data_IF_745244022446
#
_entry.id   IF_745244022446
#
_cell.length_a   1.000
_cell.length_b   1.000
_cell.length_c   1.000
_cell.angle_alpha   90.00
_cell.angle_beta   90.00
_cell.angle_gamma   90.00
#
_symmetry.space_group_name_H-M   'P 1'
#
loop_
_entity.id
_entity.type
_entity.pdbx_description
1 polymer ?
#
# COMPACT_ATOMS: atom_id res chain seq x y z
N UNK A 1 22.77 -59.67 7.25
CA UNK A 1 21.49 -59.56 7.36
C UNK A 1 21.06 -57.98 7.35
N UNK A 2 20.58 -57.44 6.01
CA UNK A 2 20.28 -56.42 5.92
C UNK A 2 19.11 -56.10 7.10
N UNK A 3 19.18 -54.77 7.84
CA UNK A 3 18.23 -54.98 8.69
C UNK A 3 17.01 -54.11 7.95
N UNK A 4 15.48 -55.13 7.97
CA UNK A 4 14.41 -54.46 7.67
C UNK A 4 14.48 -53.01 8.23
N UNK A 5 14.60 -52.35 7.44
CA UNK A 5 13.64 -50.47 7.40
C UNK A 5 12.08 -50.59 8.49
N UNK A 6 12.44 -49.77 9.24
CA UNK A 6 11.38 -49.53 9.75
C UNK A 6 10.20 -48.79 9.47
N UNK A 7 9.24 -49.26 9.77
CA UNK A 7 7.46 -48.95 8.51
C UNK A 7 7.89 -47.38 8.70
N UNK A 8 8.06 -46.29 9.58
CA UNK A 8 8.23 -45.07 9.67
C UNK A 8 9.49 -44.27 9.14
N UNK A 9 10.71 -44.71 8.99
CA UNK A 9 11.48 -44.54 8.31
C UNK A 9 11.68 -44.92 6.19
N UNK A 10 11.20 -45.85 6.15
CA UNK A 10 9.83 -46.22 4.66
C UNK A 10 9.16 -45.19 4.48
N UNK A 11 8.46 -44.36 5.30
CA UNK A 11 7.62 -43.73 5.24
C UNK A 11 7.90 -42.04 4.56
N UNK A 12 9.24 -42.18 6.02
CA UNK A 12 9.77 -40.64 5.79
C UNK A 12 10.42 -41.06 4.49
N UNK A 13 11.23 -41.58 3.92
CA UNK A 13 12.26 -42.22 2.78
C UNK A 13 11.04 -42.26 0.97
N UNK A 14 9.57 -42.60 1.23
CA UNK A 14 9.04 -42.53 0.13
C UNK A 14 7.79 -41.40 0.31
N UNK A 15 8.22 -40.65 -0.90
CA UNK A 15 7.51 -39.34 -0.86
C UNK A 15 6.06 -39.31 -0.87
N UNK A 16 5.12 -40.40 -0.86
CA UNK A 16 4.01 -40.59 -1.24
C UNK A 16 3.45 -42.13 -0.18
N UNK A 17 3.14 -41.84 1.37
CA UNK A 17 2.58 -42.39 2.23
C UNK A 17 1.80 -43.73 1.96
N UNK A 18 0.83 -43.07 0.63
CA UNK A 18 -0.28 -43.94 0.06
C UNK A 18 0.54 -44.97 -0.34
N UNK A 19 1.07 -45.00 -1.23
CA UNK A 19 1.81 -46.44 -1.78
C UNK A 19 2.47 -47.01 -1.25
N UNK A 20 2.81 -46.76 -0.10
CA UNK A 20 3.59 -47.83 1.24
C UNK A 20 2.34 -48.17 1.94
N UNK A 21 1.61 -47.62 1.83
CA UNK A 21 -0.08 -48.21 2.75
C UNK A 21 -0.72 -49.40 1.34
N UNK A 22 -0.22 -48.75 0.45
CA UNK A 22 -0.94 -50.07 -0.69
C UNK A 22 -0.21 -51.42 -0.48
N UNK A 23 0.93 -51.25 -0.48
CA UNK A 23 1.70 -52.76 -0.40
C UNK A 23 1.52 -52.88 0.62
N UNK A 24 1.57 -52.33 2.14
CA UNK A 24 1.60 -53.22 3.08
C UNK A 24 -0.16 -54.08 3.34
N UNK A 25 -1.03 -53.52 2.52
CA UNK A 25 -2.84 -53.77 2.68
C UNK A 25 -2.16 -55.32 1.18
N UNK A 26 -1.50 -54.98 -0.04
CA UNK A 26 -1.55 -56.08 -1.05
C UNK A 26 -0.41 -57.47 -0.21
N UNK A 27 0.21 -56.69 0.73
CA UNK A 27 1.33 -57.68 1.60
C UNK A 27 0.27 -58.69 2.21
N UNK A 28 -1.34 -58.18 2.80
CA UNK A 28 -2.21 -59.01 4.26
C UNK A 28 -2.88 -59.55 3.26
N UNK A 29 -3.11 -59.56 1.90
CA UNK A 29 -4.26 -60.30 1.31
C UNK A 29 -3.53 -61.42 0.60
N UNK A 30 -1.77 -62.24 0.83
CA UNK A 30 -1.22 -62.76 0.42
C UNK A 30 -0.78 -63.83 1.83
N UNK A 31 -0.19 -62.88 2.72
CA UNK A 31 0.31 -63.29 3.47
C UNK A 31 -0.12 -63.18 4.98
N UNK A 32 -1.42 -62.58 5.53
CA UNK A 32 -2.13 -62.02 6.40
C UNK A 32 -1.31 -61.08 7.23
N UNK A 33 -1.99 -60.64 8.47
CA UNK A 33 -1.69 -59.37 9.58
C UNK A 33 0.02 -59.80 9.73
N UNK A 34 0.47 -61.23 10.32
CA UNK A 34 0.83 -61.01 11.55
C UNK A 34 2.67 -61.39 10.57
N UNK A 35 2.78 -61.92 9.36
CA UNK A 35 3.60 -61.36 8.64
C UNK A 35 4.07 -60.83 7.91
N UNK A 36 2.87 -59.85 7.67
CA UNK A 36 2.77 -58.82 7.06
C UNK A 36 3.31 -57.72 8.05
N UNK A 37 3.07 -57.25 8.85
CA UNK A 37 3.58 -56.41 10.65
C UNK A 37 5.43 -56.91 10.59
N UNK A 38 6.05 -58.23 10.50
CA UNK A 38 7.29 -58.49 10.37
C UNK A 38 7.67 -58.41 8.90
N UNK A 39 7.36 -57.85 8.27
CA UNK A 39 7.95 -57.54 6.98
C UNK A 39 8.10 -56.20 6.59
N UNK A 40 7.09 -55.63 7.33
CA UNK A 40 7.16 -54.02 7.15
C UNK A 40 7.96 -53.65 8.67
N UNK A 41 8.52 -53.76 9.25
CA UNK A 41 9.08 -53.61 10.65
C UNK A 41 7.76 -52.56 11.56
N UNK A 42 6.19 -53.44 11.58
CA UNK A 42 5.37 -52.06 12.04
C UNK A 42 4.39 -53.14 12.79
N UNK A 43 3.64 -52.81 14.09
CA UNK A 43 3.04 -53.31 14.27
C UNK A 43 2.08 -53.52 14.11
N UNK A 44 1.14 -54.98 14.22
CA UNK A 44 -0.54 -56.03 13.70
C UNK A 44 -0.98 -54.85 13.98
N UNK A 45 -1.11 -54.00 15.11
CA UNK A 45 -2.42 -53.25 15.13
C UNK A 45 -2.53 -52.17 14.29
N UNK A 46 -1.04 -51.78 13.38
CA UNK A 46 -0.96 -50.44 12.36
C UNK A 46 -1.21 -51.68 11.21
N UNK A 47 -1.08 -52.79 10.83
CA UNK A 47 -1.37 -53.21 10.06
C UNK A 47 -3.12 -53.40 9.92
N UNK A 48 -4.15 -54.06 10.69
CA UNK A 48 -4.68 -54.25 10.96
C UNK A 48 -5.40 -52.33 10.57
N UNK A 49 -5.29 -51.32 11.30
CA UNK A 49 -5.74 -50.01 10.94
C UNK A 49 -5.92 -50.07 9.49
N UNK A 50 -4.82 -50.43 8.77
CA UNK A 50 -5.04 -49.79 7.31
C UNK A 50 -5.82 -51.07 6.58
N UNK A 51 -5.65 -52.40 6.43
CA UNK A 51 -6.59 -53.17 5.97
C UNK A 51 -8.07 -53.24 6.17
N UNK A 52 -8.27 -52.82 7.91
CA UNK A 52 -9.90 -52.11 7.54
C UNK A 52 -10.37 -51.27 6.95
N UNK A 53 -9.87 -50.07 6.90
CA UNK A 53 -9.79 -48.99 6.01
C UNK A 53 -10.10 -49.38 4.82
N UNK A 54 -9.08 -49.95 4.42
CA UNK A 54 -9.28 -50.97 3.03
C UNK A 54 -10.50 -51.49 2.89
N UNK A 55 -10.61 -52.01 3.41
CA UNK A 55 -11.78 -53.60 3.45
C UNK A 55 -13.17 -52.39 3.52
N UNK A 56 -13.20 -51.54 4.43
CA UNK A 56 -14.46 -50.23 4.73
C UNK A 56 -14.89 -49.33 3.20
N UNK A 57 -13.40 -48.49 2.64
CA UNK A 57 -13.30 -47.74 2.12
C UNK A 57 -12.45 -47.74 0.87
N UNK A 58 -12.18 -49.04 0.15
CA UNK A 58 -11.35 -49.40 -0.98
C UNK A 58 -9.85 -48.31 -0.41
N UNK A 59 -9.56 -48.31 -1.69
CA UNK A 59 -8.06 -47.43 -2.23
C UNK A 59 -8.33 -46.21 -1.25
N UNK A 60 -9.57 -45.84 -1.43
CA UNK A 60 -9.67 -44.14 -0.89
C UNK A 60 -9.38 -44.29 1.01
N UNK A 61 -9.83 -45.46 1.17
CA UNK A 61 -9.39 -45.41 2.92
C UNK A 61 -7.96 -45.24 3.25
N UNK A 62 -7.06 -45.33 2.39
CA UNK A 62 -5.73 -45.38 2.64
C UNK A 62 -5.01 -44.01 2.59
N UNK A 63 -6.05 -43.18 1.72
CA UNK A 63 -5.35 -41.48 2.14
C UNK A 63 -5.37 -41.03 3.58
N UNK A 64 -4.34 -39.88 4.13
CA UNK A 64 -4.15 -39.28 4.84
C UNK A 64 -5.87 -38.44 5.06
N UNK A 65 -6.43 -38.67 6.32
CA UNK A 65 -7.45 -38.12 6.85
C UNK A 65 -7.07 -36.59 7.19
N UNK A 66 -7.24 -35.35 7.21
CA UNK A 66 -7.64 -34.37 7.96
C UNK A 66 -7.63 -34.48 9.52
N UNK A 67 -6.60 -33.93 10.41
CA UNK A 67 -6.50 -33.72 11.79
C UNK A 67 -7.05 -32.33 12.40
N UNK A 68 -7.57 -32.05 11.39
CA UNK A 68 -8.15 -30.93 11.96
C UNK A 68 -9.18 -31.02 13.06
N UNK A 69 -9.39 -30.54 13.64
CA UNK A 69 -10.82 -30.36 14.83
C UNK A 69 -12.09 -29.74 14.13
N UNK A 70 -12.76 -30.90 14.00
CA UNK A 70 -13.71 -31.16 13.51
C UNK A 70 -14.81 -29.32 13.47
N UNK A 71 -14.89 -28.84 14.62
CA UNK A 71 -15.11 -28.12 15.61
C UNK A 71 -14.38 -27.04 16.06
N UNK A 72 -14.39 -25.47 15.78
CA UNK A 72 -13.41 -24.54 16.07
C UNK A 72 -14.20 -23.27 16.68
N UNK A 73 -14.36 -23.70 18.05
CA UNK A 73 -15.20 -22.55 19.25
C UNK A 73 -14.38 -21.07 18.58
N UNK A 74 -13.61 -21.04 18.74
CA UNK A 74 -12.80 -19.33 18.38
C UNK A 74 -13.00 -19.09 17.02
N UNK A 75 -14.05 -19.81 15.91
CA UNK A 75 -13.95 -19.76 14.55
C UNK A 75 -14.29 -18.38 14.17
N UNK A 76 -14.00 -17.41 13.27
CA UNK A 76 -14.85 -15.81 13.25
C UNK A 76 -15.77 -16.39 12.73
N UNK A 77 -16.79 -15.62 13.01
CA UNK A 77 -18.24 -15.78 12.60
C UNK A 77 -18.49 -15.37 10.99
N UNK A 78 -19.02 -15.94 9.98
CA UNK A 78 -19.46 -15.98 8.78
C UNK A 78 -19.99 -14.67 8.75
N UNK A 79 -20.44 -13.59 9.14
CA UNK A 79 -20.65 -12.62 8.86
C UNK A 79 -19.54 -11.38 8.77
N UNK A 80 -18.82 -11.35 9.94
CA UNK A 80 -17.37 -10.98 9.93
C UNK A 80 -16.58 -11.28 8.79
N UNK A 81 -16.09 -12.77 8.38
CA UNK A 81 -15.89 -13.08 7.34
C UNK A 81 -16.10 -12.68 6.13
N UNK A 82 -17.41 -12.74 5.65
CA UNK A 82 -18.21 -11.95 4.34
C UNK A 82 -17.53 -10.77 4.36
N UNK A 83 -17.33 -9.56 5.41
CA UNK A 83 -17.38 -8.70 5.54
C UNK A 83 -15.21 -8.63 5.29
N UNK A 84 -14.50 -9.44 5.86
CA UNK A 84 -13.28 -9.15 5.29
C UNK A 84 -13.05 -9.11 4.47
N UNK A 85 -13.90 -10.38 3.69
CA UNK A 85 -13.41 -10.50 2.27
C UNK A 85 -13.82 -9.74 1.30
N UNK A 86 -15.13 -8.79 1.48
CA UNK A 86 -15.83 -7.67 0.69
C UNK A 86 -14.48 -6.69 0.54
N UNK A 87 -13.96 -6.19 1.74
CA UNK A 87 -13.12 -4.91 1.74
C UNK A 87 -11.68 -5.24 1.44
N UNK A 88 -11.56 -6.66 1.28
CA UNK A 88 -10.40 -7.17 0.73
C UNK A 88 -10.33 -7.21 -0.68
N UNK A 89 -11.46 -7.23 -1.21
CA UNK A 89 -11.74 -7.21 -2.66
C UNK A 89 -12.10 -5.23 -3.38
N UNK A 90 -12.52 -4.74 -2.34
CA UNK A 90 -12.69 -3.32 -2.66
C UNK A 90 -11.40 -2.79 -2.47
N UNK A 91 -10.52 -2.79 -0.96
CA UNK A 91 -9.16 -2.70 -0.78
C UNK A 91 -8.37 -3.47 -1.04
N UNK A 92 -7.86 -3.68 -2.22
CA UNK A 92 -6.59 -5.08 -3.02
C UNK A 92 -5.44 -4.81 -2.10
N UNK A 93 -4.78 -3.25 -2.08
CA UNK A 93 -3.88 -2.72 -1.42
C UNK A 93 -3.86 -2.44 0.26
N UNK A 94 -5.04 -2.79 0.94
CA UNK A 94 -4.25 -1.92 2.35
C UNK A 94 -4.95 -3.66 2.90
N UNK A 95 -3.83 -3.73 3.82
CA UNK A 95 -2.92 -4.70 4.45
C UNK A 95 -3.88 -4.58 6.05
N UNK A 96 -3.54 -5.91 6.09
CA UNK A 96 -5.07 -6.39 7.45
C UNK A 96 -5.00 -5.56 8.47
N UNK A 97 -3.89 -4.98 9.04
CA UNK A 97 -3.61 -3.74 10.25
C UNK A 97 -4.18 -2.40 9.83
N UNK A 98 -3.81 -2.31 8.45
CA UNK A 98 -4.52 -1.00 8.44
C UNK A 98 -6.34 -1.08 8.38
N UNK A 99 -7.01 -2.27 7.77
CA UNK A 99 -8.21 -2.26 7.62
C UNK A 99 -9.06 -2.34 8.83
N UNK A 100 -7.80 -3.31 9.89
CA UNK A 100 -8.83 -3.51 10.79
C UNK A 100 -8.63 -2.17 12.09
N UNK A 101 -8.09 -1.23 11.66
CA UNK A 101 -7.99 0.28 12.19
C UNK A 101 -8.77 0.84 11.54
N UNK A 102 -8.59 0.67 10.20
CA UNK A 102 -9.41 2.30 9.69
C UNK A 102 -11.45 1.55 10.10
N UNK A 103 -11.67 0.32 9.61
CA UNK A 103 -12.99 -0.12 10.07
C UNK A 103 -13.59 -0.63 11.25
N UNK A 104 -12.90 -0.32 12.42
CA UNK A 104 -12.86 -0.94 13.51
C UNK A 104 -13.38 -2.51 13.91
N UNK A 105 -12.36 -3.29 12.71
CA UNK A 105 -12.82 -4.95 12.61
C UNK A 105 -12.99 -5.45 13.92
N UNK A 106 -14.31 -6.06 14.48
CA UNK A 106 -13.75 -6.91 15.77
C UNK A 106 -13.54 -8.33 15.40
N UNK A 107 -11.80 -8.26 15.02
CA UNK A 107 -10.88 -9.61 14.62
C UNK A 107 -9.59 -9.15 14.28
N UNK A 108 -9.03 -10.07 14.64
CA UNK A 108 -7.39 -10.09 14.70
C UNK A 108 -6.92 -9.98 13.13
N UNK A 109 -5.46 -9.34 12.90
CA UNK A 109 -5.09 -8.92 11.74
C UNK A 109 -4.74 -10.33 11.27
N UNK A 110 -4.38 -11.29 12.02
CA UNK A 110 -3.68 -12.63 12.28
C UNK A 110 -4.74 -13.22 11.50
N UNK A 111 -5.76 -13.45 11.86
CA UNK A 111 -7.36 -14.00 11.35
C UNK A 111 -7.55 -13.61 10.29
N UNK A 112 -7.87 -12.15 9.83
CA UNK A 112 -8.07 -11.32 8.77
C UNK A 112 -7.03 -12.42 7.46
N UNK A 113 -5.96 -12.30 7.68
CA UNK A 113 -4.48 -13.18 7.24
C UNK A 113 -4.88 -14.45 6.75
N UNK A 114 -5.43 -15.33 7.84
CA UNK A 114 -5.88 -16.25 7.71
C UNK A 114 -7.20 -16.58 6.48
N UNK A 115 -8.11 -16.10 6.65
CA UNK A 115 -9.10 -15.76 6.06
C UNK A 115 -8.51 -15.88 4.44
N UNK A 116 -8.23 -14.04 4.07
CA UNK A 116 -7.38 -14.33 3.02
C UNK A 116 -6.27 -15.18 2.27
N UNK A 117 -5.84 -15.88 2.96
CA UNK A 117 -5.16 -17.13 2.83
C UNK A 117 -6.21 -18.35 2.24
N UNK A 118 -7.22 -18.53 3.38
CA UNK A 118 -7.85 -19.58 2.60
C UNK A 118 -8.80 -19.08 1.52
N UNK A 119 -9.06 -17.86 1.10
CA UNK A 119 -9.88 -17.36 -0.20
C UNK A 119 -9.30 -16.91 -0.97
N UNK A 120 -7.82 -17.31 -0.85
CA UNK A 120 -6.88 -16.95 -2.20
C UNK A 120 -6.58 -15.21 -2.79
N UNK A 121 -6.83 -14.63 -1.23
CA UNK A 121 -7.03 -13.02 -1.62
C UNK A 121 -5.52 -12.99 -1.25
N UNK A 122 -4.47 -13.69 -0.66
CA UNK A 122 -3.26 -12.60 -0.27
C UNK A 122 -2.23 -12.63 -1.75
N UNK A 123 -1.92 -11.22 -1.50
CA UNK A 123 -0.72 -11.26 -2.85
C UNK A 123 0.74 -11.40 -2.48
N UNK A 124 1.27 -11.54 -3.37
CA UNK A 124 2.60 -12.23 -3.12
C UNK A 124 3.64 -10.24 -2.39
N UNK A 125 4.11 -10.85 -1.68
CA UNK A 125 4.98 -10.03 -0.68
C UNK A 125 5.89 -9.51 -1.68
N UNK A 126 6.21 -8.19 -2.07
CA UNK A 126 7.34 -7.28 -2.70
C UNK A 126 8.36 -7.40 -1.97
N UNK A 127 9.99 -7.90 -1.71
CA UNK A 127 10.75 -7.89 -0.78
C UNK A 127 11.54 -6.39 -0.88
N UNK A 128 11.35 -5.88 -0.22
CA UNK A 128 12.07 -4.46 0.27
C UNK A 128 13.69 -4.38 0.61
N UNK A 129 14.32 -3.50 -0.14
CA UNK A 129 16.49 -3.56 0.25
C UNK A 129 16.63 -2.70 1.48
N UNK A 130 16.91 -3.29 2.75
CA UNK A 130 17.81 -3.22 3.52
C UNK A 130 18.04 -1.89 3.77
N UNK A 131 18.77 -1.12 3.10
CA UNK A 131 18.90 0.38 2.97
C UNK A 131 18.22 1.26 3.23
N UNK A 132 16.75 1.35 3.02
CA UNK A 132 16.19 2.13 3.10
C UNK A 132 15.48 2.18 4.56
N UNK A 133 15.59 1.51 5.47
CA UNK A 133 15.60 1.74 6.76
C UNK A 133 16.36 3.05 7.15
N UNK A 134 17.43 3.16 6.90
CA UNK A 134 18.53 4.30 7.57
C UNK A 134 18.10 5.11 7.17
N UNK A 135 17.83 5.52 6.24
CA UNK A 135 17.39 6.83 5.33
C UNK A 135 15.54 6.96 6.39
N UNK A 136 15.26 6.69 6.48
CA UNK A 136 13.73 6.51 7.39
C UNK A 136 14.25 7.09 8.56
N UNK A 137 15.21 6.92 8.89
CA UNK A 137 15.50 7.58 10.91
C UNK A 137 16.35 8.20 10.53
N UNK A 138 17.49 8.86 9.77
CA UNK A 138 17.96 10.21 9.54
C UNK A 138 17.07 11.37 9.05
N UNK A 139 15.87 10.84 8.23
CA UNK A 139 14.42 12.44 8.49
C UNK A 139 13.91 12.21 8.73
N UNK A 140 13.96 11.05 10.23
CA UNK A 140 12.63 11.63 11.42
C UNK A 140 14.06 12.51 12.18
N UNK A 141 14.55 12.33 11.71
CA UNK A 141 15.65 13.63 13.02
C UNK A 141 15.84 15.42 12.57
N UNK A 142 14.57 14.98 11.29
CA UNK A 142 14.71 16.50 10.42
C UNK A 142 13.28 17.63 11.07
N UNK A 143 13.81 19.06 11.10
CA UNK A 143 12.61 19.70 11.85
C UNK A 143 11.06 19.88 10.71
N UNK A 144 10.55 20.16 11.24
CA UNK A 144 9.15 20.00 10.08
C UNK A 144 9.39 21.43 9.37
N UNK A 145 8.92 21.10 7.85
CA UNK A 145 9.27 22.21 6.63
C UNK A 145 10.66 22.19 6.66
N UNK A 146 11.78 21.44 7.25
CA UNK A 146 12.82 21.90 6.69
C UNK A 146 13.39 21.41 5.13
N UNK A 147 12.06 20.17 4.65
CA UNK A 147 13.16 19.96 2.98
C UNK A 147 11.04 19.53 2.40
N UNK A 148 10.92 20.05 1.36
CA UNK A 148 10.00 19.45 1.15
C UNK A 148 10.61 19.03 -0.79
N UNK A 149 10.42 17.48 -1.17
CA UNK A 149 10.61 17.06 -2.00
C UNK A 149 9.37 17.04 -3.00
N UNK A 150 9.80 17.19 -3.97
CA UNK A 150 8.67 17.61 -5.68
C UNK A 150 9.28 16.87 -6.72
N UNK A 151 8.44 16.28 -7.76
CA UNK A 151 8.72 15.50 -8.32
C UNK A 151 6.93 15.50 -9.34
N UNK A 152 7.75 15.01 -10.56
CA UNK A 152 6.50 15.02 -11.53
C UNK A 152 6.02 13.33 -12.02
N UNK A 153 4.79 12.92 -12.16
CA UNK A 153 4.50 11.65 -12.23
C UNK A 153 3.63 11.87 -13.73
N UNK A 154 3.74 11.07 -14.96
CA UNK A 154 3.24 10.57 -15.87
C UNK A 154 1.85 10.04 -15.28
N UNK A 155 0.69 10.01 -15.61
CA UNK A 155 -0.73 9.01 -15.39
C UNK A 155 -1.19 8.71 -16.59
N UNK A 156 -0.55 8.60 -17.59
CA UNK A 156 -0.77 8.33 -18.80
C UNK A 156 -0.42 6.66 -19.21
N UNK A 157 0.39 6.45 -18.29
CA UNK A 157 0.69 4.46 -17.90
C UNK A 157 0.12 3.87 -17.30
N UNK A 158 -0.78 4.57 -16.59
CA UNK A 158 -1.82 4.33 -15.89
C UNK A 158 -3.07 3.33 -16.02
N UNK A 159 -2.74 2.20 -16.69
CA UNK A 159 -3.93 1.43 -17.37
C UNK A 159 -5.16 1.80 -16.76
N UNK A 160 -5.66 2.15 -15.91
CA UNK A 160 -7.23 2.42 -15.57
C UNK A 160 -7.92 3.31 -15.76
N UNK A 161 -6.71 4.72 -15.40
CA UNK A 161 -7.11 6.09 -15.39
C UNK A 161 -7.12 6.72 -16.97
N UNK A 162 -5.93 5.78 -17.74
CA UNK A 162 -5.49 6.61 -19.42
C UNK A 162 -7.02 6.48 -19.99
N UNK A 163 -7.74 5.54 -20.26
CA UNK A 163 -9.02 5.89 -21.29
C UNK A 163 -9.93 6.41 -20.81
N UNK A 164 -9.91 6.78 -19.26
CA UNK A 164 -11.23 8.03 -18.85
C UNK A 164 -10.61 9.32 -19.05
N UNK A 165 -9.16 9.49 -19.01
CA UNK A 165 -8.55 10.64 -18.74
C UNK A 165 -8.95 11.36 -20.98
N UNK A 166 -8.38 10.41 -21.35
CA UNK A 166 -8.66 10.46 -23.01
C UNK A 166 -10.16 11.02 -23.16
N UNK A 167 -11.28 10.75 -22.44
CA UNK A 167 -12.63 10.59 -23.07
C UNK A 167 -13.33 11.73 -22.42
N UNK A 168 -12.77 12.29 -20.77
CA UNK A 168 -13.32 13.42 -20.60
C UNK A 168 -12.19 14.48 -20.45
N UNK A 169 -11.21 14.78 -21.15
CA UNK A 169 -10.23 15.72 -21.52
C UNK A 169 -9.35 16.03 -19.55
N UNK A 170 -8.75 14.62 -19.03
CA UNK A 170 -8.22 14.46 -17.52
C UNK A 170 -6.61 15.01 -17.88
N UNK A 171 -6.30 15.57 -16.96
CA UNK A 171 -5.14 16.08 -16.81
C UNK A 171 -4.37 14.64 -17.59
N UNK A 172 -2.65 14.72 -18.06
CA UNK A 172 -1.74 13.67 -18.37
C UNK A 172 -0.37 14.02 -17.09
N UNK A 173 -0.48 14.97 -16.69
CA UNK A 173 0.61 15.46 -15.36
C UNK A 173 0.16 15.39 -14.28
N UNK A 174 0.74 14.60 -13.53
CA UNK A 174 0.82 15.34 -11.77
C UNK A 174 2.27 15.68 -11.20
N UNK A 175 1.60 17.31 -10.50
CA UNK A 175 2.82 17.76 -9.61
C UNK A 175 2.64 17.40 -8.02
N UNK A 176 3.79 16.74 -7.61
CA UNK A 176 3.89 16.60 -6.18
C UNK A 176 4.61 17.45 -5.37
N UNK A 177 4.71 17.79 -4.33
CA UNK A 177 4.81 18.00 -3.07
C UNK A 177 4.89 17.86 -1.79
N UNK A 178 5.85 17.08 -1.57
CA UNK A 178 6.04 16.88 0.53
C UNK A 178 6.49 16.58 1.00
N UNK A 179 6.42 17.34 1.90
CA UNK A 179 7.31 17.57 3.16
C UNK A 179 7.93 16.29 3.86
N UNK A 180 8.89 16.09 4.05
CA UNK A 180 9.59 15.12 4.57
C UNK A 180 9.30 14.63 5.97
N UNK A 181 9.35 15.65 6.79
CA UNK A 181 9.30 15.26 7.91
C UNK A 181 7.85 14.58 8.45
N UNK A 182 6.33 14.78 8.00
CA UNK A 182 5.49 14.66 8.16
C UNK A 182 4.73 13.81 7.48
N UNK A 183 5.36 14.05 6.05
CA UNK A 183 4.91 13.60 5.04
C UNK A 183 3.60 13.90 4.49
N UNK A 184 3.49 15.38 4.86
CA UNK A 184 2.43 16.03 4.74
C UNK A 184 2.20 16.32 2.61
N UNK A 185 1.34 16.59 2.17
CA UNK A 185 0.63 15.81 0.78
C UNK A 185 0.21 17.32 -0.10
N UNK A 186 1.00 17.87 -1.30
CA UNK A 186 -0.12 18.83 -2.02
C UNK A 186 0.18 18.18 -3.63
N UNK A 187 -1.02 18.16 -3.98
CA UNK A 187 -1.09 17.82 -5.56
C UNK A 187 -1.23 19.46 -6.77
N UNK A 188 -0.78 19.71 -7.84
CA UNK A 188 -1.37 20.07 -8.88
C UNK A 188 -1.09 18.75 -10.17
N UNK A 189 -2.21 19.43 -11.35
CA UNK A 189 -2.62 18.55 -12.41
C UNK A 189 -2.40 19.81 -13.42
N UNK A 190 -1.76 19.26 -15.01
CA UNK A 190 -1.35 19.35 -15.62
C UNK A 190 -1.82 18.80 -17.24
N UNK A 191 -1.55 19.06 -18.39
CA UNK A 191 -1.96 18.08 -19.23
C UNK A 191 -0.78 18.27 -20.12
N UNK A 192 0.27 18.84 -19.59
CA UNK A 192 1.78 19.12 -19.97
C UNK A 192 2.79 19.42 -18.90
N UNK A 193 3.84 18.78 -19.23
CA UNK A 193 4.87 18.98 -18.20
C UNK A 193 5.32 19.62 -18.37
N UNK A 194 5.48 21.20 -18.35
CA UNK A 194 6.24 22.14 -18.39
C UNK A 194 6.89 23.13 -17.24
N UNK A 195 8.18 23.86 -16.84
CA UNK A 195 8.41 24.74 -15.97
C UNK A 195 7.54 25.95 -15.08
N UNK A 196 6.59 26.41 -16.62
CA UNK A 196 6.13 27.55 -15.95
C UNK A 196 4.91 26.54 -14.99
N UNK A 197 4.22 25.62 -15.26
CA UNK A 197 3.25 24.93 -14.45
C UNK A 197 3.46 24.48 -13.20
N UNK A 198 5.58 24.02 -13.01
CA UNK A 198 5.55 23.85 -11.65
C UNK A 198 6.11 25.01 -10.93
N UNK A 199 6.60 25.97 -11.59
CA UNK A 199 6.79 27.64 -11.26
C UNK A 199 4.89 28.17 -9.98
N UNK A 200 3.74 27.89 -10.94
CA UNK A 200 2.95 28.15 -10.55
C UNK A 200 2.29 27.50 -9.20
N UNK A 201 2.67 25.84 -9.31
CA UNK A 201 2.46 24.93 -8.36
C UNK A 201 3.33 24.94 -6.71
N UNK A 202 4.85 25.23 -7.11
CA UNK A 202 5.56 25.75 -6.17
C UNK A 202 4.80 27.01 -5.56
N UNK A 203 4.77 28.23 -6.00
CA UNK A 203 4.46 29.43 -6.07
C UNK A 203 2.78 29.60 -5.31
N UNK A 204 2.18 28.70 -5.26
CA UNK A 204 0.82 27.97 -4.29
C UNK A 204 1.50 27.85 -3.25
N UNK A 205 1.99 26.58 -3.17
CA UNK A 205 2.60 25.43 -1.81
C UNK A 205 3.15 26.97 -1.06
N UNK A 206 4.35 27.83 -1.57
CA UNK A 206 5.03 28.33 -0.85
C UNK A 206 3.99 29.61 0.05
N UNK A 207 3.08 30.27 -1.34
CA UNK A 207 1.83 31.04 -0.25
C UNK A 207 1.49 30.82 0.93
N UNK A 208 0.67 29.24 0.92
CA UNK A 208 0.03 28.74 1.88
C UNK A 208 1.22 28.56 2.69
N UNK A 209 2.56 27.82 2.72
CA UNK A 209 3.22 27.73 3.79
C UNK A 209 3.83 29.23 4.76
N UNK A 210 3.97 30.30 3.57
CA UNK A 210 4.28 31.57 4.44
C UNK A 210 2.95 32.34 5.27
N UNK A 211 1.49 32.19 4.72
CA UNK A 211 0.63 32.59 5.66
C UNK A 211 0.35 31.31 6.66
N UNK A 212 0.75 30.69 6.71
CA UNK A 212 0.49 29.51 7.88
C UNK A 212 1.82 30.01 9.11
N UNK A 213 2.54 30.80 8.68
CA UNK A 213 4.14 30.81 9.61
C UNK A 213 5.43 30.29 9.02
N UNK A 214 5.10 29.47 8.19
CA UNK A 214 6.38 28.51 8.50
C UNK A 214 7.47 29.22 7.36
N UNK A 215 8.66 29.38 8.18
CA UNK A 215 9.50 30.12 7.48
C UNK A 215 10.08 29.62 6.18
N UNK A 216 10.36 30.31 5.00
CA UNK A 216 10.49 30.00 3.63
C UNK A 216 12.22 29.70 3.63
N UNK A 217 13.27 30.34 4.58
CA UNK A 217 14.43 30.68 4.55
C UNK A 217 15.06 29.34 5.14
N UNK A 218 14.23 28.58 5.75
CA UNK A 218 15.09 27.49 6.12
C UNK A 218 14.49 26.60 5.44
N UNK A 219 13.97 26.77 4.26
CA UNK A 219 13.21 25.63 3.69
C UNK A 219 13.66 24.93 2.10
N UNK A 220 14.20 23.94 2.40
CA UNK A 220 14.83 23.03 0.55
C UNK A 220 13.89 22.79 0.35
N UNK A 221 13.66 22.49 -1.24
CA UNK A 221 13.00 22.43 -1.87
C UNK A 221 14.33 21.14 -2.78
N UNK A 222 13.55 20.27 -2.64
CA UNK A 222 14.66 18.79 -3.50
C UNK A 222 13.61 18.23 -4.49
N UNK A 223 14.67 18.25 -6.08
CA UNK A 223 13.72 17.94 -6.95
C UNK A 223 14.99 16.98 -7.66
N UNK A 224 14.25 16.08 -8.76
CA UNK A 224 15.44 15.68 -9.82
C UNK A 224 15.87 16.84 -10.92
N UNK A 225 16.85 16.19 -11.91
CA UNK A 225 17.19 17.08 -12.63
C UNK A 225 16.60 17.70 -13.81
N UNK A 226 14.75 17.31 -13.76
CA UNK A 226 14.51 17.68 -14.80
C UNK A 226 14.44 18.59 -15.23
N UNK A 227 13.89 19.26 -16.37
CA UNK A 227 13.36 20.23 -17.45
C UNK A 227 12.25 21.01 -16.62
N UNK A 228 10.87 21.06 -16.66
CA UNK A 228 10.30 20.90 -15.61
C UNK A 228 10.38 21.64 -13.92
N UNK A 229 11.85 21.67 -13.92
CA UNK A 229 12.53 22.54 -12.12
C UNK A 229 13.54 23.05 -12.65
N UNK A 230 13.44 23.47 -13.91
CA UNK A 230 14.57 24.52 -14.13
C UNK A 230 13.93 26.26 -14.47
N UNK A 231 14.32 26.69 -14.83
CA UNK A 231 14.34 28.05 -15.24
C UNK A 231 13.24 28.88 -14.50
N UNK A 232 11.79 28.72 -14.41
CA UNK A 232 10.89 29.60 -13.70
C UNK A 232 10.37 28.92 -12.28
N UNK A 233 10.85 27.66 -12.25
CA UNK A 233 10.47 26.95 -10.83
C UNK A 233 11.13 27.46 -9.73
N UNK A 234 12.86 27.73 -9.73
CA UNK A 234 13.77 28.33 -8.95
C UNK A 234 13.45 29.58 -8.68
N UNK A 235 12.97 30.44 -9.37
CA UNK A 235 12.15 31.55 -9.07
C UNK A 235 11.26 31.86 -8.30
N UNK A 236 10.51 30.70 -8.84
CA UNK A 236 8.95 30.95 -8.02
C UNK A 236 9.27 30.48 -6.49
N UNK A 237 10.17 29.75 -6.14
CA UNK A 237 10.69 29.95 -4.60
C UNK A 237 11.05 30.62 -3.40
N UNK A 238 11.14 31.96 -4.30
CA UNK A 238 10.87 33.03 -3.64
C UNK A 238 12.51 32.50 -2.37
N UNK A 239 12.22 33.16 -1.26
CA UNK A 239 13.50 32.98 -0.26
C UNK A 239 13.57 31.46 0.11
N UNK A 240 13.06 30.21 -0.12
CA UNK A 240 13.59 29.02 0.11
C UNK A 240 14.32 28.57 -1.18
N UNK A 241 15.73 27.67 -0.52
CA UNK A 241 16.62 27.10 -1.25
C UNK A 241 16.03 25.55 -2.35
N UNK A 242 16.62 25.42 -3.63
CA UNK A 242 16.44 24.61 -4.74
C UNK A 242 17.45 23.99 -4.30
N UNK A 243 17.44 22.61 -4.40
CA UNK A 243 18.79 21.42 -4.25
C UNK A 243 18.55 20.58 -5.54
N UNK A 244 18.99 20.17 -6.09
CA UNK A 244 18.86 19.08 -7.36
C UNK A 244 19.68 18.12 -6.62
N UNK A 245 19.14 16.59 -7.07
CA UNK A 245 19.61 15.56 -6.71
C UNK A 245 20.61 14.89 -7.29
N UNK A 246 22.01 14.86 -7.08
CA UNK A 246 23.20 14.50 -7.89
C UNK A 246 22.56 13.23 -9.46
N UNK A 247 22.89 13.32 -10.57
CA UNK A 247 22.31 11.89 -11.46
C UNK A 247 22.62 10.89 -10.67
N UNK A 248 21.88 9.57 -11.00
CA UNK A 248 21.76 8.15 -10.07
C UNK A 248 21.68 8.06 -8.80
N UNK A 249 21.37 9.29 -8.27
CA UNK A 249 21.12 9.22 -6.77
C UNK A 249 19.21 8.76 -6.52
N UNK A 250 18.83 8.00 -7.07
CA UNK A 250 17.51 7.49 -6.94
C UNK A 250 17.20 7.47 -5.67
N UNK A 251 17.97 7.07 -4.65
CA UNK A 251 17.40 7.29 -3.29
C UNK A 251 17.01 8.07 -2.18
N UNK A 252 17.26 9.08 -2.74
CA UNK A 252 17.20 10.52 -2.37
C UNK A 252 15.36 11.03 -2.65
N UNK A 253 15.12 10.61 -3.99
CA UNK A 253 13.34 10.90 -4.03
C UNK A 253 12.49 9.71 -3.35
N UNK A 254 13.16 8.56 -2.92
CA UNK A 254 12.11 7.78 -1.98
C UNK A 254 11.15 7.79 -1.89
N UNK A 255 10.64 9.37 -1.25
CA UNK A 255 9.47 9.73 -0.31
C UNK A 255 8.61 9.88 -1.14
N UNK A 256 8.77 10.75 -2.42
CA UNK A 256 8.18 11.02 -3.80
C UNK A 256 7.59 9.91 -4.16
N UNK A 257 8.79 9.01 -4.82
CA UNK A 257 8.22 7.81 -5.34
C UNK A 257 7.41 6.86 -4.71
N UNK A 258 7.74 6.74 -3.17
CA UNK A 258 6.49 6.08 -2.64
C UNK A 258 5.14 6.29 -2.80
N UNK A 259 5.07 7.74 -2.55
CA UNK A 259 3.50 8.58 -2.28
C UNK A 259 3.03 7.71 -4.28
N UNK A 260 3.44 8.76 -5.08
CA UNK A 260 3.11 7.98 -6.37
C UNK A 260 2.56 6.57 -6.61
N UNK A 261 3.48 5.79 -6.15
CA UNK A 261 2.65 4.28 -6.16
C UNK A 261 1.42 4.26 -5.14
N UNK A 262 1.57 4.77 -3.66
CA UNK A 262 0.48 4.81 -3.28
C UNK A 262 -1.06 5.16 -3.53
N UNK A 263 -0.47 6.20 -4.55
CA UNK A 263 -1.55 7.00 -5.34
C UNK A 263 -2.38 6.41 -6.52
N UNK A 264 -1.50 5.47 -7.02
CA UNK A 264 -1.56 5.40 -7.91
C UNK A 264 -2.50 3.35 -7.17
N UNK A 265 -1.72 2.52 -6.53
CA UNK A 265 -2.78 1.56 -5.91
C UNK A 265 -3.65 1.88 -4.84
N UNK A 266 -3.98 3.06 -4.62
CA UNK A 266 -5.35 3.82 -3.49
C UNK A 266 -6.10 4.32 -4.16
N UNK A 267 -5.76 4.88 -5.42
CA UNK A 267 -6.41 6.33 -5.83
C UNK A 267 -7.11 5.89 -7.30
N UNK A 268 -5.87 6.00 -8.02
CA UNK A 268 -5.58 5.76 -9.86
C UNK A 268 -6.53 4.45 -10.18
N UNK A 269 -5.79 3.50 -9.40
CA UNK A 269 -6.44 2.36 -9.47
C UNK A 269 -7.91 2.08 -9.29
N UNK A 270 -8.59 2.60 -8.68
CA UNK A 270 -9.76 2.43 -7.88
C UNK A 270 -10.97 3.12 -8.77
N UNK A 271 -10.45 4.51 -8.86
CA UNK A 271 -11.34 5.52 -8.66
C UNK A 271 -11.62 5.90 -10.32
N UNK A 272 -13.12 6.20 -10.50
CA UNK A 272 -13.95 6.33 -11.60
C UNK A 272 -14.23 7.56 -12.14
N UNK A 273 -14.01 8.41 -13.11
CA UNK A 273 -14.56 10.02 -12.88
C UNK A 273 -15.73 9.74 -14.22
N UNK A 274 -16.54 11.13 -13.66
CA UNK A 274 -17.91 11.54 -14.59
C UNK A 274 -17.42 12.36 -15.26
N UNK A 275 -16.22 13.45 -14.50
CA UNK A 275 -16.58 15.28 -15.26
C UNK A 275 -14.86 15.13 -14.84
N UNK A 276 -14.47 16.84 -15.30
CA UNK A 276 -13.00 17.68 -14.79
C UNK A 276 -13.16 17.66 -13.21
N UNK A 277 -14.08 17.79 -12.78
CA UNK A 277 -15.28 18.35 -12.22
C UNK A 277 -14.70 17.52 -10.64
N UNK A 278 -15.79 16.45 -10.95
CA UNK A 278 -15.68 14.63 -10.49
C UNK A 278 -13.73 14.74 -9.99
N UNK A 279 -12.77 14.63 -11.11
CA UNK A 279 -11.84 14.28 -10.81
C UNK A 279 -11.23 14.98 -9.81
N UNK A 280 -11.46 16.57 -9.93
CA UNK A 280 -10.92 17.53 -8.77
C UNK A 280 -11.01 17.55 -7.45
N UNK A 281 -12.48 16.81 -7.47
CA UNK A 281 -13.73 16.58 -6.13
C UNK A 281 -13.01 15.19 -5.33
N UNK A 282 -12.52 14.27 -6.19
CA UNK A 282 -11.79 13.30 -5.59
C UNK A 282 -10.78 13.31 -5.47
N UNK A 283 -9.46 14.01 -6.17
CA UNK A 283 -8.55 14.08 -5.68
C UNK A 283 -8.36 14.78 -4.62
N UNK A 284 -9.06 15.95 -4.67
CA UNK A 284 -9.37 16.80 -2.99
C UNK A 284 -9.08 15.73 -2.22
N UNK A 285 -10.42 14.73 -1.96
CA UNK A 285 -10.99 14.35 -0.55
C UNK A 285 -10.12 13.57 -0.52
N UNK A 286 -8.97 12.74 -1.67
CA UNK A 286 -7.93 11.84 -1.51
C UNK A 286 -6.73 12.58 -0.90
N UNK A 287 -6.26 13.72 -1.17
CA UNK A 287 -5.61 14.21 -0.75
C UNK A 287 -5.63 14.84 0.73
N UNK A 288 -7.62 15.07 1.36
CA UNK A 288 -7.39 15.54 2.36
C UNK A 288 -7.53 13.89 3.39
N UNK A 289 -7.65 12.72 2.86
CA UNK A 289 -7.74 11.69 3.64
C UNK A 289 -6.67 11.56 3.66
N UNK A 290 -5.57 12.06 2.76
CA UNK A 290 -3.85 11.56 3.06
C UNK A 290 -3.06 11.93 4.33
N UNK A 291 -3.66 13.18 4.19
CA UNK A 291 -2.95 14.53 4.94
C UNK A 291 -3.75 14.28 6.75
N UNK A 292 -4.80 14.08 6.72
CA UNK A 292 -5.50 14.10 8.04
C UNK A 292 -5.75 12.76 8.25
N UNK A 293 -6.43 11.51 8.13
CA UNK A 293 -6.63 10.41 8.20
C UNK A 293 -5.66 9.49 7.87
N UNK A 294 -5.13 9.24 7.16
CA UNK A 294 -4.39 8.00 6.18
C UNK A 294 -3.14 7.56 7.44
N UNK A 295 -3.27 6.69 7.96
CA UNK A 295 -1.72 6.03 9.14
C UNK A 295 -0.66 5.94 8.07
N UNK A 296 0.67 6.26 8.33
CA UNK A 296 1.81 6.14 7.92
C UNK A 296 2.13 4.91 8.56
N UNK A 297 2.54 3.81 8.31
CA UNK A 297 3.41 2.47 8.60
C UNK A 297 4.85 3.22 8.89
N UNK A 298 5.48 3.66 8.33
CA UNK A 298 6.97 4.06 8.77
C UNK A 298 7.14 5.48 9.52
N UNK A 299 5.60 5.97 9.98
CA UNK A 299 5.60 7.12 11.05
C UNK A 299 5.11 6.81 12.01
N UNK A 300 4.87 5.56 12.60
CA UNK A 300 4.32 5.53 13.79
C UNK A 300 2.47 5.33 13.44
N UNK A 301 2.65 4.83 12.94
CA UNK A 301 0.98 5.10 12.16
C UNK A 301 -0.01 6.31 11.99
N UNK A 302 0.58 7.19 12.50
CA UNK A 302 -0.05 8.45 12.68
C UNK A 302 0.39 9.33 11.04
N UNK A 303 -0.96 9.90 10.92
CA UNK A 303 -1.31 11.18 9.90
C UNK A 303 -0.48 11.79 9.86
N UNK A 304 0.21 12.66 8.38
CA UNK A 304 0.74 13.53 8.31
C UNK A 304 0.42 15.06 9.46
N UNK A 305 -0.89 15.28 9.62
CA UNK A 305 -1.60 16.02 10.40
C UNK A 305 -0.96 15.62 11.71
N UNK A 306 -1.51 14.58 12.12
CA UNK A 306 -1.32 14.31 13.42
C UNK A 306 0.48 14.15 13.68
N UNK A 307 1.47 14.28 13.06
CA UNK A 307 2.89 14.09 13.23
C UNK A 307 2.82 16.18 13.68
N UNK A 308 2.25 17.09 12.31
CA UNK A 308 2.58 18.73 12.21
C UNK A 308 1.85 18.66 13.59
N UNK A 309 0.49 18.35 14.32
CA UNK A 309 0.06 18.68 15.39
C UNK A 309 1.29 18.42 17.08
N UNK A 310 1.40 17.20 16.93
CA UNK A 310 2.33 16.95 17.78
C UNK A 310 3.63 17.65 17.94
N UNK A 311 4.45 18.01 16.99
CA UNK A 311 5.83 18.37 16.62
C UNK A 311 5.56 20.25 17.07
N UNK A 312 4.28 20.68 16.09
CA UNK A 312 4.19 22.16 16.46
C UNK A 312 2.36 22.06 16.62
N UNK A 313 1.89 22.16 17.72
CA UNK A 313 0.75 22.57 18.45
C UNK A 313 0.01 23.38 17.73
N UNK A 314 0.53 24.92 17.70
CA UNK A 314 -0.07 25.58 16.73
C UNK A 314 -0.21 25.80 15.62
N UNK A 315 0.36 25.42 14.53
CA UNK A 315 -0.12 24.72 13.23
C UNK A 315 -0.97 24.90 13.03
N UNK A 316 -1.56 26.21 11.89
CA UNK A 316 -2.99 25.96 11.66
C UNK A 316 -3.48 24.93 10.72
N UNK A 317 -4.41 24.32 10.67
CA UNK A 317 -4.74 23.13 9.89
C UNK A 317 -4.98 23.35 8.59
N UNK A 318 -5.16 24.81 8.01
CA UNK A 318 -4.70 25.19 6.59
C UNK A 318 -3.41 24.72 6.13
N UNK A 319 -2.77 24.34 6.20
CA UNK A 319 -1.61 23.72 5.70
C UNK A 319 -1.97 22.00 5.11
N UNK A 320 -3.27 21.40 4.83
CA UNK A 320 -3.36 20.70 5.02
C UNK A 320 -4.34 20.70 4.20
N UNK A 321 -4.69 21.81 3.78
CA UNK A 321 -6.21 22.08 2.97
C UNK A 321 -6.18 22.74 1.54
N UNK A 322 -5.01 22.97 1.64
CA UNK A 322 -4.42 23.52 -0.06
C UNK A 322 -5.03 22.40 -1.18
N UNK A 323 -5.97 22.80 -2.03
CA UNK A 323 -7.23 22.12 -2.82
C UNK A 323 -6.25 22.17 -4.21
N UNK A 324 -6.12 20.80 -4.50
CA UNK A 324 -5.53 20.67 -6.29
C UNK A 324 -6.23 21.77 -7.00
N UNK A 325 -5.82 21.86 -7.95
CA UNK A 325 -6.04 22.61 -9.33
C UNK A 325 -5.28 21.83 -10.91
N UNK A 326 -6.34 22.66 -11.46
CA UNK A 326 -5.31 22.33 -12.89
C UNK A 326 -4.84 23.65 -13.22
N UNK A 327 -3.03 23.84 -13.15
CA UNK A 327 -2.24 24.15 -13.30
C UNK A 327 -2.11 24.99 -14.56
N UNK A 328 -2.57 24.49 -15.73
CA UNK A 328 -2.66 25.17 -16.87
C UNK A 328 -3.88 26.85 -16.98
N UNK A 329 -4.92 26.45 -16.03
CA UNK A 329 -5.31 27.99 -15.66
C UNK A 329 -5.14 29.02 -15.19
N UNK A 330 -3.71 29.06 -14.73
CA UNK A 330 -3.07 30.10 -14.23
C UNK A 330 -1.89 30.18 -15.22
N UNK A 331 -1.53 29.51 -16.43
CA UNK A 331 -1.03 29.69 -17.29
C UNK A 331 -1.11 31.03 -18.10
N UNK A 332 -0.41 31.99 -19.15
CA UNK A 332 -0.23 32.90 -20.10
C UNK A 332 -0.39 32.54 -21.17
N UNK A 333 -0.98 32.97 -22.62
CA UNK A 333 -0.84 32.16 -23.93
C UNK A 333 0.20 32.72 -24.46
N UNK A 334 1.38 32.94 -23.90
CA UNK A 334 3.07 32.98 -24.03
C UNK A 334 3.76 31.83 -22.89
N UNK A 335 2.63 31.35 -22.62
CA UNK A 335 3.48 30.09 -21.54
C UNK A 335 3.92 30.52 -20.08
N UNK A 336 4.56 32.00 -19.87
CA UNK A 336 4.32 32.54 -18.36
C UNK A 336 3.13 32.32 -17.83
N UNK A 337 3.15 32.53 -16.05
CA UNK A 337 2.34 32.36 -15.17
C UNK A 337 2.27 33.68 -14.77
N UNK A 338 1.30 34.29 -13.86
CA UNK A 338 0.54 35.56 -13.42
C UNK A 338 0.63 35.13 -12.13
N UNK A 339 1.67 35.59 -10.96
CA UNK A 339 1.40 35.26 -9.56
C UNK A 339 -0.07 36.08 -9.16
N UNK A 340 -0.20 36.98 -9.56
CA UNK A 340 -1.39 37.99 -9.23
C UNK A 340 -2.63 37.09 -9.32
N UNK A 341 -2.79 36.06 -10.07
CA UNK A 341 -4.21 35.60 -10.86
C UNK A 341 -4.10 33.90 -9.85
N UNK A 342 -2.93 33.72 -9.12
CA UNK A 342 -3.27 32.54 -8.50
C UNK A 342 -4.25 32.63 -7.42
N UNK A 343 -5.10 32.27 -7.42
CA UNK A 343 -6.73 32.24 -6.59
C UNK A 343 -6.36 31.92 -5.08
N UNK A 344 -6.10 32.86 -4.45
CA UNK A 344 -6.96 32.35 -2.75
C UNK A 344 -7.57 33.90 -2.59
N UNK A 345 -8.64 33.48 -3.33
CA UNK A 345 -9.69 34.61 -2.58
C UNK A 345 -10.89 33.39 -1.56
N UNK A 346 -10.67 33.81 -0.89
CA UNK A 346 -11.41 33.41 0.57
C UNK A 346 -12.70 33.01 -0.18
N UNK A 347 -13.05 31.18 0.02
CA UNK A 347 -14.36 31.33 -0.51
C UNK A 347 -14.81 30.70 1.17
N UNK A 348 -15.70 31.27 1.20
CA UNK A 348 -16.62 30.79 2.49
C UNK A 348 -16.35 29.57 3.27
N UNK A 349 -15.84 29.66 4.34
CA UNK A 349 -15.79 28.73 5.58
C UNK A 349 -17.42 27.26 5.49
N UNK A 350 -17.43 26.14 4.59
CA UNK A 350 -17.92 25.32 4.84
C UNK A 350 -17.65 24.70 6.13
N UNK A 351 -18.22 24.90 7.27
CA UNK A 351 -18.57 24.42 8.38
C UNK A 351 -18.89 23.08 7.77
N UNK A 352 -17.33 22.12 8.46
CA UNK A 352 -17.67 20.75 8.44
C UNK A 352 -18.27 20.21 9.73
N UNK A 353 -19.17 19.87 9.85
CA UNK A 353 -20.00 19.46 11.19
C UNK A 353 -18.91 17.78 11.34
N UNK A 354 -18.12 18.09 12.39
CA UNK A 354 -17.46 16.93 12.76
C UNK A 354 -18.46 16.48 14.07
N UNK A 355 -19.15 15.28 13.85
CA UNK A 355 -20.09 14.69 14.90
C UNK A 355 -19.52 14.21 15.82
N UNK A 356 -18.76 15.21 17.46
CA UNK A 356 -18.81 13.91 18.44
C UNK A 356 -19.19 12.56 18.73
#
# INVERSE_FOLDING_TARGET
MASAARYFDLVREMKDAYNHRLRLVESVKVRGIKPTARLFATSTLTVRKWWRRYQQQGPSGLKEHSRAPLHHPQKTSAAIERQVIALRQQLPTFGAARLKREFDLPVSHMAMQRIWREHGLLQPRRKKYQRKQDLAHIKAQWALFQQISADTKDLDDIPHYWPQAQQLGLPAIQYTAREVRSGLLYWGFAEKRSAAASAVFAARVQQLLERCGVSLRDLVWQTDNGGEFKGDFPKALGDSQHVRIPPAAHTYQSDVETVHRLEEDEFFDLENFSSRGDFLAKVHTYQLYFNLVRPNSHKENQSPWQIIERLAPRSPLELCLLPPVFLDYYLNDSGGYDVARLPYRRHATARVKVHS
#
